data_IF_908547776619
#
_entry.id   IF_908547776619
#
_cell.length_a   1.000
_cell.length_b   1.000
_cell.length_c   1.000
_cell.angle_alpha   90.00
_cell.angle_beta   90.00
_cell.angle_gamma   90.00
#
_symmetry.space_group_name_H-M   'P 1'
#
loop_
_entity.id
_entity.type
_entity.pdbx_description
1 polymer ?
#
# COMPACT_ATOMS: atom_id res chain seq x y z
N UNK A 1 2.59 -39.94 1.24
CA UNK A 1 3.66 -39.18 2.09
C UNK A 1 3.28 -37.65 2.20
N UNK A 2 2.49 -37.26 2.67
CA UNK A 2 2.51 -35.44 2.59
C UNK A 2 3.78 -35.00 3.39
N UNK A 3 3.98 -33.93 2.25
CA UNK A 3 5.10 -32.93 2.74
C UNK A 3 4.23 -31.83 3.36
N UNK A 4 5.16 -32.05 4.58
CA UNK A 4 4.91 -30.82 5.89
C UNK A 4 5.39 -29.69 4.99
N UNK A 5 4.90 -28.25 4.85
CA UNK A 5 5.10 -27.25 4.59
C UNK A 5 6.05 -27.10 5.48
N UNK A 6 7.25 -26.52 5.17
CA UNK A 6 8.34 -25.72 6.27
C UNK A 6 7.61 -24.22 6.50
N UNK A 7 6.94 -24.23 7.19
CA UNK A 7 6.54 -22.88 7.67
C UNK A 7 7.65 -21.99 8.01
N UNK A 8 8.04 -21.05 6.82
CA UNK A 8 8.81 -19.95 7.13
C UNK A 8 9.26 -19.05 7.99
N UNK A 9 9.96 -19.26 8.67
CA UNK A 9 10.68 -19.09 10.23
C UNK A 9 10.53 -17.54 10.45
N UNK A 10 9.31 -16.73 10.13
CA UNK A 10 9.66 -15.17 10.27
C UNK A 10 10.52 -14.52 11.31
N UNK A 11 11.52 -13.83 10.96
CA UNK A 11 12.41 -12.61 11.75
C UNK A 11 11.64 -12.51 12.70
N UNK A 12 12.28 -11.52 13.87
CA UNK A 12 11.58 -11.30 15.26
C UNK A 12 11.53 -9.72 14.48
N UNK A 13 12.24 -9.07 13.34
CA UNK A 13 12.23 -7.89 12.96
C UNK A 13 10.75 -8.23 12.25
N UNK A 14 10.84 -8.76 10.93
CA UNK A 14 9.56 -9.46 10.29
C UNK A 14 8.28 -8.96 10.95
N UNK A 15 8.21 -10.29 11.97
CA UNK A 15 7.03 -9.95 12.76
C UNK A 15 6.70 -8.80 13.39
N UNK A 16 7.09 -7.48 13.77
CA UNK A 16 7.17 -6.36 14.58
C UNK A 16 6.62 -5.24 13.26
N UNK A 17 7.44 -5.26 12.22
CA UNK A 17 6.77 -4.29 11.41
C UNK A 17 5.86 -4.89 10.86
N UNK A 18 5.42 -6.45 10.60
CA UNK A 18 4.11 -7.00 10.12
C UNK A 18 3.07 -6.30 10.98
N UNK A 19 3.25 -6.65 12.21
CA UNK A 19 2.05 -6.17 13.15
C UNK A 19 2.14 -4.86 13.41
N UNK A 20 3.11 -3.60 13.30
CA UNK A 20 2.78 -2.45 13.37
C UNK A 20 1.70 -2.28 12.14
N UNK A 21 2.10 -2.45 10.94
CA UNK A 21 1.06 -2.24 9.68
C UNK A 21 -0.36 -2.84 9.74
N UNK A 22 -0.27 -4.19 10.64
CA UNK A 22 -1.77 -4.83 11.11
C UNK A 22 -2.49 -3.61 12.06
N UNK A 23 -1.48 -2.96 12.94
CA UNK A 23 -2.27 -1.83 13.50
C UNK A 23 -3.00 -0.88 13.20
N UNK A 24 -1.19 -0.48 12.13
CA UNK A 24 -1.35 1.03 11.31
C UNK A 24 -3.03 0.95 10.77
N UNK A 25 -3.05 -0.22 9.57
CA UNK A 25 -3.96 -0.64 9.04
C UNK A 25 -5.72 -0.48 9.78
N UNK A 26 -5.66 -1.23 10.99
CA UNK A 26 -7.11 -1.15 11.44
C UNK A 26 -7.35 -0.08 11.91
N UNK A 27 -6.63 1.05 12.86
CA UNK A 27 -6.80 2.26 12.99
C UNK A 27 -6.76 3.50 11.93
N UNK A 28 -6.74 2.74 10.96
CA UNK A 28 -6.71 3.84 9.87
C UNK A 28 -8.35 3.53 9.25
N UNK A 29 -8.94 2.29 9.17
CA UNK A 29 -10.05 1.84 8.31
C UNK A 29 -11.11 2.33 9.73
N UNK A 30 -11.03 2.83 11.26
CA UNK A 30 -11.35 3.03 12.23
C UNK A 30 -12.07 4.58 12.07
N UNK A 31 -10.55 5.63 11.83
CA UNK A 31 -10.79 6.76 11.52
C UNK A 31 -11.61 7.39 10.25
N UNK A 32 -11.23 6.64 9.50
CA UNK A 32 -11.84 6.44 7.98
C UNK A 32 -13.28 6.81 8.37
N UNK A 33 -14.17 5.83 8.99
CA UNK A 33 -15.56 5.33 9.24
C UNK A 33 -15.84 6.71 10.04
N UNK A 34 -14.89 7.19 10.99
CA UNK A 34 -15.67 8.34 11.73
C UNK A 34 -15.22 9.36 11.66
N UNK A 35 -14.37 9.69 10.51
CA UNK A 35 -13.78 10.97 9.56
C UNK A 35 -13.91 10.43 8.29
N UNK A 36 -14.93 10.48 7.50
CA UNK A 36 -14.87 10.21 5.83
C UNK A 36 -14.15 11.74 5.15
N UNK A 37 -13.32 11.08 4.47
CA UNK A 37 -13.14 12.25 3.71
C UNK A 37 -13.27 12.49 2.25
N UNK A 38 -13.22 13.76 1.68
CA UNK A 38 -14.20 13.93 0.57
C UNK A 38 -13.69 13.76 -0.70
N UNK A 39 -12.32 12.80 -0.44
CA UNK A 39 -11.44 12.53 -1.37
C UNK A 39 -10.42 11.64 -0.63
N UNK A 40 -10.34 10.13 -1.22
CA UNK A 40 -9.59 9.16 -0.53
C UNK A 40 -8.49 8.71 -1.51
N UNK A 41 -7.46 9.04 -1.12
CA UNK A 41 -6.47 8.65 -2.25
C UNK A 41 -5.87 7.06 -1.92
N UNK A 42 -5.98 5.95 -2.18
CA UNK A 42 -4.79 4.99 -1.85
C UNK A 42 -4.06 4.70 -2.43
N UNK A 43 -2.62 4.48 -1.77
CA UNK A 43 -1.75 3.46 -2.20
C UNK A 43 -1.44 2.17 -1.95
N UNK A 44 -1.18 1.68 -3.25
CA UNK A 44 -1.23 0.18 -2.69
C UNK A 44 0.02 -0.03 -1.85
N UNK A 45 0.06 -0.89 -1.07
CA UNK A 45 1.20 -1.79 -0.46
C UNK A 45 2.34 -2.44 -1.17
N UNK A 46 1.67 -2.79 -2.39
CA UNK A 46 3.16 -3.41 -3.21
C UNK A 46 3.93 -2.07 -3.78
N UNK A 47 3.55 -1.09 -3.49
CA UNK A 47 4.67 -0.39 -4.31
C UNK A 47 5.94 0.10 -3.30
N UNK A 48 5.66 -0.03 -2.05
CA UNK A 48 7.24 -0.45 -1.14
C UNK A 48 6.60 -1.38 0.21
N UNK A 49 7.99 -1.93 0.42
CA UNK A 49 7.74 -2.15 1.93
C UNK A 49 8.61 -1.39 2.55
N UNK A 50 8.48 -1.48 4.40
CA UNK A 50 8.92 -0.67 5.01
C UNK A 50 10.87 -0.61 5.24
N UNK A 51 11.50 0.30 4.63
CA UNK A 51 12.84 0.88 5.10
C UNK A 51 13.45 0.33 3.29
N UNK A 52 12.38 0.79 2.09
CA UNK A 52 12.91 0.90 0.68
C UNK A 52 13.43 1.90 0.23
N UNK A 53 14.16 2.38 1.16
CA UNK A 53 14.33 4.31 0.48
C UNK A 53 15.21 4.24 -0.67
N UNK A 54 15.59 3.20 -1.14
CA UNK A 54 16.63 2.90 -2.66
C UNK A 54 15.52 3.26 -3.68
N UNK A 55 14.36 3.27 -3.27
CA UNK A 55 12.89 3.30 -4.25
C UNK A 55 12.19 4.13 -4.15
N UNK A 56 12.55 5.36 -3.59
CA UNK A 56 11.61 6.85 -2.99
C UNK A 56 11.77 7.53 -3.79
N UNK A 57 12.20 7.51 -5.24
CA UNK A 57 12.07 8.10 -6.29
C UNK A 57 11.10 7.59 -7.06
N UNK A 58 11.09 6.06 -7.26
CA UNK A 58 9.57 5.29 -7.72
C UNK A 58 8.24 5.43 -7.22
N UNK A 59 8.14 5.29 -5.55
CA UNK A 59 7.28 6.09 -4.70
C UNK A 59 6.68 7.13 -4.91
N UNK A 60 7.10 8.00 -5.05
CA UNK A 60 6.95 9.18 -5.85
C UNK A 60 6.24 9.45 -6.75
N UNK A 61 6.80 8.68 -7.93
CA UNK A 61 6.43 9.19 -9.15
C UNK A 61 5.02 8.59 -9.53
N UNK A 62 4.75 7.01 -8.60
CA UNK A 62 3.89 6.46 -8.54
C UNK A 62 2.58 7.47 -7.95
N UNK A 63 2.66 8.11 -6.02
CA UNK A 63 2.10 8.60 -5.71
C UNK A 63 1.19 10.04 -6.41
N UNK A 64 2.13 10.56 -7.25
CA UNK A 64 2.18 11.66 -8.07
C UNK A 64 0.78 11.24 -9.40
N UNK A 65 1.48 10.15 -9.80
CA UNK A 65 -0.04 9.90 -10.67
C UNK A 65 -1.14 9.46 -10.20
N UNK A 66 -1.29 8.59 -8.77
CA UNK A 66 -2.36 8.57 -7.86
C UNK A 66 -3.15 9.72 -7.95
N UNK A 67 -2.43 11.08 -7.20
CA UNK A 67 -2.60 12.08 -6.98
C UNK A 67 -3.56 12.97 -8.29
N UNK A 68 -2.55 12.56 -9.03
CA UNK A 68 -3.37 13.39 -10.40
C UNK A 68 -3.90 12.63 -11.00
N UNK A 69 -4.81 11.42 -10.83
CA UNK A 69 -6.05 11.09 -11.46
C UNK A 69 -7.15 11.03 -10.46
N UNK A 70 -6.63 11.05 -9.44
CA UNK A 70 -7.79 11.16 -8.22
C UNK A 70 -8.33 12.80 -8.07
N UNK A 71 -7.58 13.73 -8.11
CA UNK A 71 -7.81 14.95 -8.56
C UNK A 71 -8.56 15.17 -10.02
N UNK A 72 -8.24 14.82 -10.82
CA UNK A 72 -8.93 14.96 -12.43
C UNK A 72 -10.09 14.49 -12.28
N UNK A 73 -10.16 12.97 -11.51
CA UNK A 73 -11.46 12.75 -11.34
C UNK A 73 -12.46 13.34 -10.67
N UNK A 74 -12.10 13.99 -9.21
CA UNK A 74 -12.84 14.64 -8.40
C UNK A 74 -13.36 15.81 -9.78
N UNK A 75 -12.78 16.97 -10.05
CA UNK A 75 -12.43 17.85 -10.83
C UNK A 75 -13.59 17.72 -11.56
N UNK A 76 -13.79 16.54 -12.68
CA UNK A 76 -14.97 16.23 -13.55
C UNK A 76 -16.17 15.51 -12.51
N UNK A 77 -16.39 14.87 -11.63
CA UNK A 77 -16.87 14.40 -10.26
C UNK A 77 -17.59 15.51 -9.99
N UNK A 78 -17.30 16.77 -9.64
CA UNK A 78 -17.99 17.88 -9.04
C UNK A 78 -18.99 18.28 -9.71
N UNK A 79 -19.79 17.56 -11.00
CA UNK A 79 -20.99 17.83 -11.18
C UNK A 79 -21.83 16.40 -11.26
N UNK A 80 -21.09 15.40 -10.68
CA UNK A 80 -22.14 14.03 -10.26
C UNK A 80 -21.03 13.31 -9.28
N UNK A 81 -21.32 13.22 -8.12
CA UNK A 81 -21.07 13.07 -6.87
C UNK A 81 -20.74 11.28 -6.74
N UNK A 82 -19.38 11.07 -6.56
CA UNK A 82 -19.74 9.41 -6.00
C UNK A 82 -18.34 9.12 -6.94
N UNK A 83 -17.52 8.40 -5.19
CA UNK A 83 -16.60 7.60 -4.61
C UNK A 83 -15.76 6.54 -5.90
N UNK A 84 -14.94 7.31 -6.38
CA UNK A 84 -13.74 6.99 -7.49
C UNK A 84 -12.58 6.18 -6.53
N UNK A 85 -12.31 5.27 -5.72
CA UNK A 85 -11.09 4.71 -5.22
C UNK A 85 -10.79 4.05 -6.49
N UNK A 86 -9.82 5.37 -6.52
CA UNK A 86 -8.58 4.63 -7.60
C UNK A 86 -7.21 3.45 -7.22
N UNK A 87 -7.85 2.69 -7.06
CA UNK A 87 -7.14 1.86 -6.66
C UNK A 87 -6.57 1.25 -8.26
N UNK A 88 -4.74 1.30 -8.01
CA UNK A 88 -3.86 1.05 -8.96
C UNK A 88 -4.15 -0.96 -8.68
N UNK A 89 -4.73 -1.50 -9.56
CA UNK A 89 -4.00 -2.93 -9.31
C UNK A 89 -3.05 -2.83 -10.60
N UNK A 90 -2.15 -3.57 -10.03
CA UNK A 90 -0.92 -4.20 -10.61
C UNK A 90 0.41 -3.34 -10.70
N UNK A 91 1.19 -3.38 -9.35
CA UNK A 91 2.40 -3.21 -9.72
C UNK A 91 3.10 -4.38 -9.86
N UNK A 92 3.99 -4.39 -11.12
CA UNK A 92 4.73 -5.01 -11.66
C UNK A 92 5.27 -6.51 -10.66
N UNK A 93 4.55 -7.80 -10.72
CA UNK A 93 5.69 -8.79 -9.84
C UNK A 93 7.08 -9.12 -10.60
N UNK A 94 7.40 -8.20 -9.96
CA UNK A 94 9.44 -8.46 -10.07
C UNK A 94 9.84 -8.80 -8.91
N UNK A 95 10.65 -9.58 -9.17
CA UNK A 95 11.73 -10.79 -8.00
C UNK A 95 11.91 -9.89 -7.17
N UNK A 96 11.45 -10.61 -5.69
CA UNK A 96 12.28 -9.49 -4.42
C UNK A 96 14.19 -9.23 -4.70
N UNK A 97 14.37 -8.25 -4.20
CA UNK A 97 15.73 -8.60 -4.10
C UNK A 97 16.59 -9.27 -3.69
N UNK A 98 17.60 -10.02 -3.72
CA UNK A 98 18.37 -10.62 -2.92
C UNK A 98 18.44 -10.05 -1.59
N UNK A 99 17.83 -10.83 -0.49
CA UNK A 99 18.61 -10.74 0.82
C UNK A 99 19.42 -10.59 1.15
N UNK A 100 20.04 -9.17 1.35
CA UNK A 100 21.65 -9.37 1.71
C UNK A 100 21.48 -9.47 3.26
N UNK A 101 21.72 -10.79 3.87
CA UNK A 101 22.21 -11.25 5.19
C UNK A 101 23.56 -10.68 5.43
N UNK A 102 23.38 -10.22 6.70
CA UNK A 102 24.05 -9.42 7.99
C UNK A 102 23.85 -9.98 9.04
#
# INVERSE_FOLDING_TARGET
>A
MARAAEIPKLGSFEVMNRTIDIAQAALARHTLAVYPPDLLIEVPRSVCRSLDFHRALEVIDVGRALANRALDAFEVGGEAGGEAGATLDGAPDRPAPPTIEG
#
